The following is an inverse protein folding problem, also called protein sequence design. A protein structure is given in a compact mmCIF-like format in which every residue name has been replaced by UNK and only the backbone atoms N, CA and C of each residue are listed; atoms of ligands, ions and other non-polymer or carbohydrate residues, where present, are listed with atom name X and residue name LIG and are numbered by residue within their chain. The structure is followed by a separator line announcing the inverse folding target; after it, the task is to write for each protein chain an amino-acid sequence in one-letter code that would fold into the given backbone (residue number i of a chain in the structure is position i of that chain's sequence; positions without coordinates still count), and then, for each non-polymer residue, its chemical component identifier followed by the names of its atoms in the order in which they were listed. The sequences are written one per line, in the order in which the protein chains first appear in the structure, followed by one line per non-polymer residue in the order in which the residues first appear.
data_IF_008484673650
#
_entry.id   IF_008484673650
#
_cell.length_a   1.000
_cell.length_b   1.000
_cell.length_c   1.000
_cell.angle_alpha   90.00
_cell.angle_beta   90.00
_cell.angle_gamma   90.00
#
_symmetry.space_group_name_H-M   'P 1'
#
loop_
_entity.id
_entity.type
_entity.pdbx_description
1 polymer ?
#
# COMPACT_ATOMS: atom_id res chain seq x y z
N UNK A 1 -30.13 -30.16 9.96
CA UNK A 1 -30.01 -28.97 11.26
C UNK A 1 -29.18 -28.12 10.33
N UNK A 2 -28.99 -27.20 9.27
CA UNK A 2 -28.11 -26.66 8.70
C UNK A 2 -27.98 -25.23 9.35
N UNK A 3 -26.65 -25.29 10.83
CA UNK A 3 -26.16 -24.11 11.16
C UNK A 3 -25.77 -23.33 10.21
N UNK A 4 -26.06 -22.10 9.82
CA UNK A 4 -25.39 -21.42 8.98
C UNK A 4 -24.41 -21.09 9.25
N UNK A 5 -23.28 -21.05 8.68
CA UNK A 5 -21.63 -20.63 9.47
C UNK A 5 -21.79 -18.96 9.78
N UNK A 6 -23.10 -18.04 9.55
CA UNK A 6 -22.97 -16.74 10.25
C UNK A 6 -23.48 -17.05 11.53
N UNK A 7 -24.18 -17.86 12.29
CA UNK A 7 -24.69 -18.42 13.28
C UNK A 7 -23.29 -18.74 14.74
N UNK A 8 -22.19 -19.11 13.90
CA UNK A 8 -21.25 -19.66 13.99
C UNK A 8 -20.38 -18.48 14.26
N UNK A 9 -19.93 -17.35 13.83
CA UNK A 9 -19.39 -16.42 14.08
C UNK A 9 -20.07 -15.29 14.25
N UNK A 10 -19.84 -14.85 15.86
CA UNK A 10 -20.84 -14.02 16.75
C UNK A 10 -20.08 -12.82 15.94
N UNK A 11 -20.37 -12.10 14.93
CA UNK A 11 -19.96 -10.96 14.21
C UNK A 11 -20.43 -9.32 15.15
N UNK A 12 -21.14 -9.93 16.20
CA UNK A 12 -21.54 -8.76 17.20
C UNK A 12 -20.44 -8.28 18.00
N UNK A 13 -19.77 -9.41 18.25
CA UNK A 13 -18.31 -8.81 19.30
C UNK A 13 -17.47 -7.50 18.52
N UNK A 14 -17.47 -8.24 17.07
CA UNK A 14 -16.54 -7.13 16.03
C UNK A 14 -16.81 -5.93 16.05
N UNK A 15 -16.76 -5.32 17.10
CA UNK A 15 -17.16 -3.41 16.89
C UNK A 15 -15.88 -2.79 15.64
N UNK A 16 -16.21 -2.72 14.43
CA UNK A 16 -15.64 -2.19 13.29
C UNK A 16 -15.94 -0.75 13.36
N UNK A 17 -14.61 -0.30 14.64
CA UNK A 17 -14.68 1.30 14.24
C UNK A 17 -14.15 1.71 13.58
N UNK A 18 -14.84 2.55 12.94
CA UNK A 18 -14.45 3.31 11.23
C UNK A 18 -13.34 3.97 11.43
N UNK A 19 -11.44 4.04 10.72
CA UNK A 19 -10.59 4.14 10.95
C UNK A 19 -10.73 5.60 11.10
N UNK A 20 -10.26 6.59 12.02
CA UNK A 20 -10.06 7.76 11.64
C UNK A 20 -9.26 8.43 10.54
N UNK A 21 -9.27 9.97 10.07
CA UNK A 21 -8.48 10.29 9.16
C UNK A 21 -6.90 10.22 9.41
N UNK A 22 -6.48 10.56 10.49
CA UNK A 22 -5.44 10.26 10.47
C UNK A 22 -4.38 8.81 10.52
N UNK A 23 -5.34 7.86 10.84
CA UNK A 23 -5.10 6.83 10.96
C UNK A 23 -5.36 6.31 9.40
N UNK A 24 -6.01 6.65 8.34
CA UNK A 24 -5.98 6.79 7.29
C UNK A 24 -4.80 7.27 6.35
N UNK A 25 -4.71 8.26 6.65
CA UNK A 25 -3.29 8.85 6.24
C UNK A 25 -2.23 8.13 6.49
N UNK A 26 -2.12 7.94 7.63
CA UNK A 26 -0.62 6.96 8.12
C UNK A 26 -0.93 5.57 7.53
N UNK A 27 -1.91 4.94 6.99
CA UNK A 27 -2.10 3.52 6.42
C UNK A 27 -1.51 4.02 5.19
N UNK A 28 -2.20 4.95 4.58
CA UNK A 28 -1.57 5.65 3.17
C UNK A 28 -0.16 5.47 2.99
N UNK A 29 0.64 6.02 3.95
CA UNK A 29 1.91 6.32 4.16
C UNK A 29 2.68 5.28 4.27
N UNK A 30 1.99 4.22 5.25
CA UNK A 30 2.62 2.75 5.36
C UNK A 30 2.78 2.36 4.28
N UNK A 31 1.55 1.22 3.53
CA UNK A 31 1.01 1.12 2.51
C UNK A 31 2.01 1.63 1.07
N UNK A 32 1.71 2.99 0.82
CA UNK A 32 2.57 3.61 -0.56
C UNK A 32 4.36 3.72 -0.61
N UNK A 33 4.25 4.43 1.01
CA UNK A 33 5.85 4.24 1.17
C UNK A 33 6.43 3.15 1.39
N UNK A 34 6.44 2.50 2.73
CA UNK A 34 7.45 1.21 3.07
C UNK A 34 6.80 0.24 2.82
N UNK A 35 5.72 -0.07 2.31
CA UNK A 35 5.29 -0.99 1.86
C UNK A 35 5.53 -1.41 0.56
N UNK A 36 5.27 -0.82 -0.10
CA UNK A 36 5.19 -0.73 -1.62
C UNK A 36 6.73 -0.40 -2.06
N UNK A 37 7.65 0.31 -1.38
CA UNK A 37 8.86 0.30 -1.42
C UNK A 37 9.70 -0.78 -0.96
N UNK A 38 9.42 -1.26 -0.23
CA UNK A 38 10.30 -2.64 0.34
C UNK A 38 10.13 -4.27 -0.83
N UNK A 39 8.61 -3.95 -0.92
CA UNK A 39 8.22 -5.09 -1.79
C UNK A 39 8.73 -4.81 -3.38
N UNK A 40 9.10 -3.34 -4.13
CA UNK A 40 9.43 -3.17 -5.21
C UNK A 40 11.19 -3.75 -5.10
N UNK A 41 11.63 -3.44 -4.08
CA UNK A 41 12.93 -3.37 -3.82
C UNK A 41 13.28 -5.17 -4.02
N UNK A 42 12.36 -5.89 -3.30
CA UNK A 42 12.65 -7.65 -2.72
C UNK A 42 12.30 -7.99 -4.69
N UNK A 43 11.22 -7.41 -4.91
CA UNK A 43 10.93 -8.14 -6.40
C UNK A 43 11.88 -7.90 -7.33
N UNK A 44 12.44 -6.83 -7.08
CA UNK A 44 13.97 -6.24 -8.14
C UNK A 44 15.08 -7.24 -7.92
N UNK A 45 15.29 -7.62 -6.80
CA UNK A 45 16.20 -7.98 -5.86
C UNK A 45 16.35 -9.57 -6.35
N UNK A 46 15.18 -10.11 -6.58
CA UNK A 46 15.30 -11.94 -7.14
C UNK A 46 14.75 -12.08 -8.47
N UNK A 47 13.70 -11.03 -8.73
CA UNK A 47 12.93 -11.45 -10.41
C UNK A 47 13.72 -10.27 -11.15
N UNK A 48 14.81 -9.58 -10.62
CA UNK A 48 15.63 -8.29 -12.00
C UNK A 48 14.36 -6.71 -12.36
N UNK A 49 14.65 -5.76 -12.42
CA UNK A 49 14.06 -4.53 -12.38
C UNK A 49 12.87 -4.76 -14.23
N UNK A 50 13.34 -5.55 -14.98
CA UNK A 50 12.27 -5.29 -15.89
C UNK A 50 10.82 -6.09 -15.78
N UNK A 51 10.67 -6.22 -14.61
CA UNK A 51 9.27 -6.79 -14.41
C UNK A 51 8.26 -5.44 -13.80
N UNK A 52 9.21 -4.13 -13.36
CA UNK A 52 8.74 -2.84 -13.10
C UNK A 52 8.20 -2.23 -14.13
N UNK A 53 6.72 -2.00 -14.18
CA UNK A 53 5.84 -1.20 -14.95
C UNK A 53 6.15 0.40 -15.17
N UNK A 54 6.85 0.82 -13.99
CA UNK A 54 6.95 2.20 -14.47
C UNK A 54 8.30 2.89 -14.78
N UNK A 55 8.49 2.89 -16.03
CA UNK A 55 9.59 2.67 -16.65
C UNK A 55 10.73 3.99 -15.93
N UNK A 56 10.48 4.86 -15.11
CA UNK A 56 11.51 6.06 -14.43
C UNK A 56 11.96 4.85 -13.03
N UNK A 57 10.67 4.28 -12.60
CA UNK A 57 11.47 3.13 -11.17
C UNK A 57 11.96 2.51 -11.96
N UNK A 58 11.76 1.56 -13.15
CA UNK A 58 12.03 0.50 -13.42
C UNK A 58 14.10 1.25 -14.03
N UNK A 59 14.10 2.34 -14.48
CA UNK A 59 15.52 2.98 -14.83
C UNK A 59 16.34 3.37 -13.58
N UNK A 60 15.76 3.76 -12.07
CA UNK A 60 16.14 3.82 -11.40
C UNK A 60 16.61 2.67 -10.74
N UNK A 61 15.87 2.02 -10.61
CA UNK A 61 16.35 0.29 -10.12
C UNK A 61 17.47 -0.10 -10.70
N UNK A 62 17.52 -0.02 -12.21
CA UNK A 62 19.16 -0.31 -13.01
C UNK A 62 19.78 0.41 -12.20
N UNK A 63 20.46 1.75 -11.79
CA UNK A 63 21.26 2.64 -11.80
C UNK A 63 21.18 2.90 -9.83
N UNK A 64 20.73 3.22 -9.36
CA UNK A 64 20.49 3.78 -8.06
C UNK A 64 19.69 3.20 -7.19
N UNK A 65 19.41 1.75 -7.10
CA UNK A 65 18.22 1.40 -6.05
C UNK A 65 17.47 1.92 -4.80
N UNK A 66 18.72 2.45 -4.12
CA UNK A 66 18.56 2.79 -2.64
C UNK A 66 17.85 4.60 -3.25
N UNK A 67 18.11 5.33 -4.04
CA UNK A 67 17.75 6.51 -4.54
C UNK A 67 16.00 5.91 -5.21
N UNK A 68 15.53 4.97 -5.56
CA UNK A 68 14.15 4.64 -5.57
C UNK A 68 13.41 4.49 -4.13
N UNK A 69 13.82 4.35 -3.15
CA UNK A 69 13.90 4.23 -1.88
C UNK A 69 13.45 5.50 -1.56
N UNK A 70 14.70 6.41 -1.55
CA UNK A 70 14.86 7.78 -0.84
C UNK A 70 13.39 8.80 -1.95
N UNK A 71 13.26 8.33 -3.54
CA UNK A 71 12.19 9.20 -3.80
C UNK A 71 10.69 8.64 -3.55
N UNK A 72 10.80 7.64 -3.23
CA UNK A 72 9.14 6.75 -3.12
C UNK A 72 8.94 7.77 -1.59
N UNK A 73 10.03 7.71 -0.69
CA UNK A 73 10.11 8.08 0.78
C UNK A 73 9.45 9.55 0.72
N UNK A 74 9.99 10.08 -0.21
CA UNK A 74 10.27 11.48 -0.06
C UNK A 74 8.32 12.50 -0.71
N UNK A 75 8.05 11.39 -1.82
CA UNK A 75 7.10 11.91 -2.57
C UNK A 75 5.79 10.83 -1.19
N UNK A 76 5.66 9.85 -0.79
CA UNK A 76 4.55 9.73 0.31
C UNK A 76 4.60 10.12 1.76
N UNK A 77 6.18 11.02 1.90
CA UNK A 77 5.96 12.06 3.18
C UNK A 77 5.54 13.77 2.75
N UNK A 78 6.00 13.70 1.67
CA UNK A 78 5.01 14.59 1.17
C UNK A 78 3.46 15.30 1.10
N UNK A 79 3.28 13.61 0.53
CA UNK A 79 1.66 13.33 -0.02
C UNK A 79 1.23 13.65 2.04
N UNK A 80 1.58 12.83 2.80
CA UNK A 80 0.69 12.67 4.30
C UNK A 80 1.09 13.94 4.44
N UNK A 81 2.02 14.74 4.77
CA UNK A 81 1.98 16.21 5.08
C UNK A 81 0.56 17.00 4.61
N UNK A 82 0.78 16.80 3.49
CA UNK A 82 -0.31 17.83 2.84
C UNK A 82 -1.75 17.68 3.31
N UNK A 83 -2.10 15.79 3.12
CA UNK A 83 -3.13 15.39 3.71
C UNK A 83 -3.37 15.83 5.02
N UNK A 84 -2.51 15.86 6.00
CA UNK A 84 -2.96 16.59 7.52
C UNK A 84 -3.17 17.65 7.13
N UNK A 85 -2.29 18.46 6.67
CA UNK A 85 -2.30 19.68 6.43
C UNK A 85 -3.74 20.59 5.97
N UNK A 86 -4.22 19.97 5.11
CA UNK A 86 -5.78 20.20 3.99
C UNK A 86 -6.65 19.30 4.50
N UNK A 87 -6.52 18.50 5.74
CA UNK A 87 -7.97 17.91 6.67
C UNK A 87 -8.98 18.80 6.16
N UNK A 88 -9.01 19.83 6.22
CA UNK A 88 -10.07 20.66 6.61
C UNK A 88 -11.09 20.43 5.19
N UNK A 89 -10.11 20.52 4.07
CA UNK A 89 -10.71 20.71 2.41
C UNK A 89 -10.78 19.14 2.43
N UNK A 90 -10.54 17.89 2.76
CA UNK A 90 -10.34 16.72 2.20
C UNK A 90 -11.74 16.08 3.06
N UNK A 91 -12.02 16.44 4.78
CA UNK A 91 -13.21 15.95 4.82
C UNK A 91 -14.50 16.33 4.53
N UNK A 92 -14.38 17.96 3.65
CA UNK A 92 -15.14 18.46 3.00
C UNK A 92 -16.17 17.45 1.93
N UNK A 93 -15.23 17.09 0.98
CA UNK A 93 -15.38 16.00 -0.16
C UNK A 93 -16.08 15.25 0.18
N UNK A 94 -17.49 14.43 -0.22
CA UNK A 94 -18.29 13.42 -0.17
C UNK A 94 -17.71 11.98 -0.42
N UNK A 95 -17.14 11.09 0.39
CA UNK A 95 -17.01 10.02 -0.10
C UNK A 95 -15.40 9.96 0.62
N UNK A 96 -14.69 10.78 0.54
CA UNK A 96 -13.35 10.68 1.30
C UNK A 96 -12.81 9.38 1.56
N UNK A 97 -13.81 8.59 2.94
CA UNK A 97 -13.40 7.74 3.54
C UNK A 97 -13.28 6.60 2.67
N UNK A 98 -14.37 6.43 1.75
CA UNK A 98 -14.48 5.44 0.98
C UNK A 98 -13.01 5.84 -0.16
N UNK A 99 -12.93 6.68 -0.49
CA UNK A 99 -11.49 6.89 -1.39
C UNK A 99 -10.29 6.64 -0.78
N UNK A 100 -10.11 6.90 0.47
CA UNK A 100 -8.66 6.15 1.06
C UNK A 100 -8.89 4.90 1.34
N UNK A 101 -9.84 4.00 1.50
CA UNK A 101 -9.92 2.89 1.53
C UNK A 101 -9.20 2.32 0.45
N UNK A 102 -10.20 2.57 -0.73
CA UNK A 102 -10.18 2.14 -1.95
C UNK A 102 -8.80 2.27 -2.45
N UNK A 103 -8.00 3.06 -2.46
CA UNK A 103 -6.54 3.70 -2.36
C UNK A 103 -5.48 2.99 -1.79
N UNK A 104 -5.62 2.86 -0.01
CA UNK A 104 -5.27 1.89 0.48
C UNK A 104 -4.87 0.08 0.09
N UNK A 105 -6.74 0.18 -0.28
CA UNK A 105 -6.59 -1.22 -0.54
C UNK A 105 -5.93 -1.65 -2.04
N UNK A 106 -5.95 -0.49 -3.04
CA UNK A 106 -5.31 -0.68 -4.30
C UNK A 106 -3.84 -0.85 -4.46
N UNK A 107 -2.75 0.05 -3.28
CA UNK A 107 -1.91 -0.16 -2.74
C UNK A 107 -1.48 -0.82 -1.73
N UNK A 108 -2.05 -2.08 -1.34
CA UNK A 108 -1.81 -2.83 -1.07
C UNK A 108 -2.01 -4.48 -1.63
N UNK A 109 -2.55 -4.32 -2.88
CA UNK A 109 -2.80 -5.30 -3.57
C UNK A 109 -1.21 -5.33 -4.86
N UNK A 110 -0.93 -4.27 -5.02
CA UNK A 110 0.42 -3.89 -5.33
C UNK A 110 1.81 -4.49 -4.44
N UNK A 111 1.38 -4.29 -3.50
CA UNK A 111 2.21 -4.95 -2.55
C UNK A 111 2.64 -6.44 -2.28
N UNK A 112 1.41 -6.83 -2.21
CA UNK A 112 1.43 -8.42 -2.61
C UNK A 112 1.85 -9.31 -3.89
N UNK A 113 1.55 -8.57 -4.63
CA UNK A 113 2.13 -8.91 -6.31
C UNK A 113 3.27 -8.90 -6.00
N UNK A 114 4.05 -7.49 -5.82
CA UNK A 114 5.69 -7.21 -5.83
C UNK A 114 6.16 -8.54 -4.84
N UNK A 115 5.50 -8.67 -3.59
CA UNK A 115 5.48 -10.21 -2.57
C UNK A 115 6.05 -10.94 -3.52
N UNK A 116 4.79 -11.48 -3.80
CA UNK A 116 4.45 -12.76 -5.25
C UNK A 116 5.53 -12.67 -6.04
N UNK A 117 5.95 -11.69 -6.87
CA UNK A 117 6.66 -11.75 -7.41
C UNK A 117 8.16 -12.24 -6.97
N UNK A 118 8.99 -11.43 -5.75
CA UNK A 118 9.49 -12.10 -5.42
C UNK A 118 10.10 -13.41 -5.22
N UNK A 119 8.79 -14.11 -4.02
CA UNK A 119 8.92 -15.59 -3.86
C UNK A 119 8.65 -16.36 -5.36
N UNK A 120 8.10 -15.75 -5.95
CA UNK A 120 8.17 -16.92 -6.79
C UNK A 120 9.15 -17.00 -7.87
N UNK A 121 10.10 -15.65 -8.00
CA UNK A 121 11.22 -15.71 -8.52
C UNK A 121 12.27 -16.52 -7.69
N UNK A 122 12.24 -16.53 -6.30
CA UNK A 122 12.87 -17.40 -5.47
C UNK A 122 12.67 -18.91 -5.90
N UNK A 123 11.40 -19.19 -5.47
CA UNK A 123 11.06 -20.54 -6.08
C UNK A 123 11.52 -21.12 -7.21
N UNK A 124 11.69 -20.30 -8.34
CA UNK A 124 11.74 -21.27 -9.27
C UNK A 124 13.16 -20.88 -10.08
N UNK A 125 14.15 -20.50 -8.76
CA UNK A 125 15.74 -20.42 -8.67
C UNK A 125 16.38 -21.48 -8.07
#
# INVERSE_FOLDING_TARGET
MTETLTDALDLSEIRLEAPGYVELVFSLVVVWGFGDAASTLVAAAFAGPSLEANPWIRLLLAHDPMLMVALKAAVVLYAGVVLLECRSAVERVPGWRAWFLAVIALGTAVVLTNVYVGLAAVAGA
#
